data_IF_066211718257
#
_entry.id   IF_066211718257
#
_cell.length_a   1.000
_cell.length_b   1.000
_cell.length_c   1.000
_cell.angle_alpha   90.00
_cell.angle_beta   90.00
_cell.angle_gamma   90.00
#
_symmetry.space_group_name_H-M   'P 1'
#
loop_
_entity.id
_entity.type
_entity.pdbx_description
1 polymer ?
#
# COMPACT_ATOMS: atom_id res chain seq x y z
N UNK A 1 11.12 -1.82 4.72
CA UNK A 1 11.70 -0.90 6.13
C UNK A 1 12.78 -1.35 6.54
N UNK A 2 13.61 -0.41 6.75
CA UNK A 2 14.67 -0.76 8.01
C UNK A 2 14.45 -1.03 8.98
N UNK A 3 14.77 -2.28 10.02
CA UNK A 3 14.06 -1.96 11.35
C UNK A 3 15.28 -2.25 12.04
N UNK A 4 15.27 -2.02 13.31
CA UNK A 4 16.23 -2.30 14.54
C UNK A 4 17.71 -0.82 14.92
N UNK A 5 18.77 -1.10 15.21
CA UNK A 5 19.35 -0.51 16.08
C UNK A 5 21.02 -0.31 15.12
N UNK A 6 21.43 0.19 14.98
CA UNK A 6 22.46 0.32 13.75
C UNK A 6 24.00 0.39 14.81
N UNK A 7 24.49 -0.41 15.47
CA UNK A 7 25.65 -0.24 16.49
C UNK A 7 26.60 0.89 15.66
N UNK A 8 26.65 1.92 16.20
CA UNK A 8 27.72 2.71 16.28
C UNK A 8 27.35 4.48 15.06
N UNK A 9 25.97 4.18 15.20
CA UNK A 9 25.90 5.44 13.89
C UNK A 9 25.32 6.50 15.35
N UNK A 10 25.23 7.64 15.39
CA UNK A 10 25.00 8.71 16.90
C UNK A 10 23.35 8.81 16.65
N UNK A 11 22.99 8.49 15.91
CA UNK A 11 21.66 8.97 15.27
C UNK A 11 20.70 8.44 14.93
N UNK A 12 20.85 7.03 14.72
CA UNK A 12 20.00 5.91 14.47
C UNK A 12 18.96 5.23 15.65
N UNK A 13 17.86 6.02 16.42
CA UNK A 13 17.34 5.30 16.97
C UNK A 13 16.46 4.26 16.80
N UNK A 14 16.00 3.33 17.83
CA UNK A 14 14.68 2.29 17.29
C UNK A 14 13.98 2.33 16.50
N UNK A 15 14.35 2.22 15.16
CA UNK A 15 12.96 2.12 14.09
C UNK A 15 12.03 1.16 13.98
N UNK A 16 10.94 1.67 13.85
CA UNK A 16 9.72 0.78 13.44
C UNK A 16 9.78 0.89 12.07
N UNK A 17 9.21 -0.76 12.13
CA UNK A 17 8.89 -1.37 10.63
C UNK A 17 7.87 -2.09 10.71
N UNK A 18 6.87 -2.33 9.77
CA UNK A 18 5.96 -3.26 9.91
C UNK A 18 5.86 -3.59 8.22
N UNK A 19 6.27 -4.35 7.59
CA UNK A 19 6.01 -4.37 6.22
C UNK A 19 5.19 -5.19 5.58
N UNK A 20 4.39 -4.47 4.32
CA UNK A 20 2.56 -5.08 4.44
C UNK A 20 2.69 -5.10 2.62
N UNK A 21 1.67 -6.21 2.36
CA UNK A 21 1.15 -6.16 0.64
C UNK A 21 -0.46 -5.75 1.16
N UNK A 22 -1.00 -4.65 0.39
CA UNK A 22 -1.90 -4.46 0.22
C UNK A 22 -2.78 -4.79 -0.96
N UNK A 23 -4.38 -4.79 -0.97
CA UNK A 23 -5.09 -5.17 -1.84
C UNK A 23 -6.07 -4.21 -1.94
N UNK A 24 -6.81 -3.78 -2.95
CA UNK A 24 -8.28 -4.00 -2.74
C UNK A 24 -9.04 -4.12 -1.80
N UNK A 25 -10.04 -3.67 -1.34
CA UNK A 25 -11.32 -3.72 -0.65
C UNK A 25 -12.77 -4.27 -1.16
N UNK A 26 -12.87 -5.35 -2.43
CA UNK A 26 -13.95 -5.16 -2.39
C UNK A 26 -14.40 -7.19 -2.21
N UNK A 27 -15.49 -7.70 -3.16
CA UNK A 27 -15.77 -9.06 -3.12
C UNK A 27 -14.85 -9.99 -3.43
N UNK A 28 -13.95 -10.06 -4.60
CA UNK A 28 -12.78 -11.02 -4.73
C UNK A 28 -11.74 -10.80 -3.92
N UNK A 29 -11.75 -9.87 -2.84
CA UNK A 29 -10.27 -9.13 -2.37
C UNK A 29 -10.60 -9.34 -0.53
N UNK A 30 -9.69 -9.37 0.39
CA UNK A 30 -9.80 -9.09 1.86
C UNK A 30 -10.59 -8.06 2.05
N UNK A 31 -11.61 -8.22 3.26
CA UNK A 31 -12.36 -6.82 3.17
C UNK A 31 -11.17 -6.02 4.57
N UNK A 32 -10.28 -6.76 4.69
CA UNK A 32 -9.19 -5.91 5.40
C UNK A 32 -8.61 -4.98 4.48
N UNK A 33 -8.61 -5.27 3.37
CA UNK A 33 -7.41 -4.69 2.31
C UNK A 33 -5.80 -5.25 2.73
N UNK A 34 -5.33 -6.47 3.79
CA UNK A 34 -4.50 -6.60 3.93
C UNK A 34 -4.15 -7.79 3.45
N UNK A 35 -3.52 -8.09 2.66
CA UNK A 35 -2.98 -9.57 1.99
C UNK A 35 -1.69 -9.84 2.45
N UNK A 36 -0.91 -9.24 3.14
CA UNK A 36 0.31 -10.33 3.71
C UNK A 36 0.58 -9.00 4.79
N UNK A 37 0.93 -9.21 5.86
CA UNK A 37 1.69 -8.12 7.18
C UNK A 37 2.65 -9.02 7.63
N UNK A 38 4.19 -8.25 7.48
CA UNK A 38 5.35 -8.97 8.69
C UNK A 38 5.05 -8.35 9.96
N UNK A 39 5.71 -9.14 10.75
CA UNK A 39 5.74 -9.08 12.70
C UNK A 39 6.61 -7.59 12.70
N UNK A 40 6.02 -6.48 13.38
CA UNK A 40 6.93 -5.56 13.77
C UNK A 40 8.22 -6.02 14.02
N UNK A 41 8.88 -4.81 13.33
CA UNK A 41 10.56 -4.99 13.78
C UNK A 41 11.53 -6.06 14.13
N UNK A 42 10.51 -6.85 12.96
CA UNK A 42 11.74 -8.04 12.36
C UNK A 42 12.43 -8.48 11.37
N UNK A 43 13.31 -8.50 11.07
CA UNK A 43 14.17 -8.76 9.62
C UNK A 43 13.23 -9.77 8.99
N UNK A 44 12.36 -9.81 8.28
CA UNK A 44 11.77 -10.96 7.40
C UNK A 44 11.95 -10.69 6.17
N UNK A 45 11.55 -11.57 5.26
CA UNK A 45 11.18 -11.45 4.15
C UNK A 45 9.20 -12.11 3.74
N UNK A 46 9.18 -10.88 3.17
CA UNK A 46 7.26 -11.20 3.36
C UNK A 46 7.12 -11.33 1.46
N UNK A 47 6.57 -12.53 1.38
CA UNK A 47 6.27 -13.21 -0.34
C UNK A 47 4.57 -13.27 -0.30
N UNK A 48 3.92 -12.91 -1.44
CA UNK A 48 2.63 -12.99 -1.46
C UNK A 48 2.20 -12.89 -2.73
N UNK A 49 1.28 -14.28 -2.81
CA UNK A 49 0.87 -14.07 -5.01
C UNK A 49 -0.05 -12.84 -4.87
N UNK A 50 -0.42 -12.70 -5.51
CA UNK A 50 -1.43 -11.35 -5.76
C UNK A 50 -1.61 -11.73 -7.57
N UNK A 51 -3.08 -11.47 -8.17
CA UNK A 51 -3.97 -12.01 -8.86
C UNK A 51 -3.96 -10.46 -10.05
N UNK A 52 -2.88 -10.32 -11.02
CA UNK A 52 -3.03 -8.85 -11.71
C UNK A 52 -4.34 -8.58 -12.56
N UNK A 53 -4.98 -10.03 -12.99
CA UNK A 53 -5.79 -10.66 -14.00
C UNK A 53 -7.69 -10.02 -13.49
N UNK A 54 -7.36 -10.53 -12.11
CA UNK A 54 -8.34 -10.01 -10.98
C UNK A 54 -8.58 -8.76 -10.93
N UNK A 55 -7.07 -8.24 -10.43
CA UNK A 55 -7.02 -6.58 -10.40
C UNK A 55 -7.45 -5.39 -11.48
N UNK A 56 -7.05 -6.14 -12.60
CA UNK A 56 -7.09 -5.35 -13.89
C UNK A 56 -8.70 -5.23 -14.24
N UNK A 57 -9.63 -6.73 -13.91
CA UNK A 57 -11.24 -6.99 -14.37
C UNK A 57 -11.33 -5.61 -13.44
N UNK A 58 -11.28 -5.76 -11.89
CA UNK A 58 -11.76 -4.94 -11.06
C UNK A 58 -11.67 -3.33 -11.55
N UNK A 59 -10.69 -3.12 -11.66
CA UNK A 59 -10.40 -1.76 -12.51
C UNK A 59 -11.06 -1.32 -13.79
N UNK A 60 -11.63 -2.45 -14.32
CA UNK A 60 -12.27 -2.02 -15.55
C UNK A 60 -13.66 -1.89 -15.48
N UNK A 61 -13.84 -2.88 -14.69
CA UNK A 61 -15.28 -3.08 -14.74
C UNK A 61 -15.97 -3.17 -13.21
N UNK A 62 -15.49 -2.66 -12.31
CA UNK A 62 -15.71 -2.93 -10.76
C UNK A 62 -16.20 -1.43 -10.98
N UNK A 63 -17.61 -1.37 -9.26
CA UNK A 63 -18.51 -0.68 -9.33
C UNK A 63 -18.34 0.98 -9.06
N UNK A 64 -16.68 0.70 -8.62
CA UNK A 64 -16.43 2.29 -8.27
C UNK A 64 -14.84 2.10 -9.13
N UNK A 65 -14.94 3.35 -9.90
CA UNK A 65 -13.77 3.71 -10.64
C UNK A 65 -12.81 4.76 -10.53
N UNK A 66 -12.88 5.47 -9.19
CA UNK A 66 -12.37 6.48 -8.51
C UNK A 66 -11.03 7.17 -9.26
N UNK A 67 -9.87 6.35 -10.07
CA UNK A 67 -9.13 6.94 -10.90
C UNK A 67 -9.76 7.64 -12.09
N UNK A 68 -10.79 6.50 -13.08
CA UNK A 68 -11.30 6.98 -13.98
C UNK A 68 -12.54 8.24 -13.80
N UNK A 69 -13.44 8.20 -13.12
CA UNK A 69 -13.91 9.14 -12.75
C UNK A 69 -13.83 10.33 -12.06
N UNK A 70 -12.37 10.53 -12.18
CA UNK A 70 -11.87 12.30 -11.17
C UNK A 70 -12.16 13.10 -12.22
N UNK A 71 -12.73 13.94 -10.99
CA UNK A 71 -13.17 15.47 -11.50
C UNK A 71 -11.90 16.29 -11.51
N UNK A 72 -10.96 16.06 -12.52
CA UNK A 72 -9.99 17.17 -12.51
C UNK A 72 -10.89 18.79 -12.50
N UNK A 73 -11.71 18.72 -13.46
CA UNK A 73 -11.93 20.34 -13.33
C UNK A 73 -12.70 20.87 -11.92
N UNK A 74 -12.98 20.29 -11.13
CA UNK A 74 -12.91 20.62 -9.68
C UNK A 74 -11.95 20.79 -8.77
N UNK A 75 -10.78 19.80 -8.79
CA UNK A 75 -10.25 19.07 -7.93
C UNK A 75 -8.62 19.73 -8.01
N UNK A 76 -8.65 20.14 -9.61
CA UNK A 76 -6.86 20.84 -9.83
C UNK A 76 -6.84 21.97 -9.02
N UNK A 77 -5.92 22.41 -8.46
CA UNK A 77 -4.98 23.35 -7.89
C UNK A 77 -4.13 23.93 -8.44
N UNK A 78 -3.88 25.30 -9.04
CA UNK A 78 -3.42 25.58 -9.61
C UNK A 78 -2.60 26.62 -8.87
N UNK A 79 -1.53 26.72 -8.46
CA UNK A 79 -0.51 27.77 -7.44
C UNK A 79 -0.57 29.12 -8.25
N UNK A 80 -1.24 30.34 -7.71
CA UNK A 80 -0.52 31.48 -8.18
C UNK A 80 0.67 31.66 -7.26
N UNK A 81 1.62 32.20 -8.91
CA UNK A 81 2.75 32.59 -8.25
C UNK A 81 3.11 33.83 -7.94
#
# INVERSE_FOLDING_TARGET
>A
GSVGNLPRVHNMDIQYAQSGVFTPCDFAFPTDGKRAEATPNTEMILVSDVDLDLLNELHTYGSVRNLKDRRNDLYEVRYKK
#
